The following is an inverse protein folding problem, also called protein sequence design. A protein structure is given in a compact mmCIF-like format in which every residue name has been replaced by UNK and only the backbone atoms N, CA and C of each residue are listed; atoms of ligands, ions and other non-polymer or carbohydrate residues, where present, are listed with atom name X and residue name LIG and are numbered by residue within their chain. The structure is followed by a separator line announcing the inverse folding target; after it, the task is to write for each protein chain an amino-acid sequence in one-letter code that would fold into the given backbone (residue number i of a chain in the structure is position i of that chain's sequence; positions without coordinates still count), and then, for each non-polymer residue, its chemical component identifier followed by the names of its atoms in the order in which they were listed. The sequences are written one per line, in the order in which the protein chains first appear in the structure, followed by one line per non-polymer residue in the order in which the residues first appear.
data_IF_710832851633
#
_entry.id   IF_710832851633
#
_cell.length_a   1.000
_cell.length_b   1.000
_cell.length_c   1.000
_cell.angle_alpha   90.00
_cell.angle_beta   90.00
_cell.angle_gamma   90.00
#
_symmetry.space_group_name_H-M   'P 1'
#
loop_
_entity.id
_entity.type
_entity.pdbx_description
1 polymer ?
#
# COMPACT_ATOMS: atom_id res chain seq x y z
N UNK A 1 -16.04 22.59 -9.26
CA UNK A 1 -14.88 22.27 -8.73
C UNK A 1 -13.45 23.19 -8.48
N UNK A 2 -12.59 23.14 -7.18
CA UNK A 2 -11.90 23.97 -6.99
C UNK A 2 -10.63 24.15 -7.32
N UNK A 3 -9.71 25.06 -6.88
CA UNK A 3 -8.56 25.15 -6.92
C UNK A 3 -7.62 23.85 -6.29
N UNK A 4 -7.34 22.94 -7.80
CA UNK A 4 -6.38 21.88 -7.24
C UNK A 4 -5.40 22.08 -6.30
N UNK A 5 -5.14 21.10 -5.03
CA UNK A 5 -4.39 21.54 -4.31
C UNK A 5 -3.14 21.21 -4.42
N UNK A 6 -2.18 21.46 -5.71
CA UNK A 6 -0.91 21.21 -6.06
C UNK A 6 -0.60 22.97 -6.16
N UNK A 7 -1.68 23.39 -6.81
CA UNK A 7 -1.75 25.22 -6.94
C UNK A 7 -1.55 25.74 -5.91
N UNK A 8 -2.45 25.62 -5.38
CA UNK A 8 -3.06 25.85 -3.38
C UNK A 8 -1.71 25.73 -2.55
N UNK A 9 -1.62 24.97 -2.81
CA UNK A 9 0.34 24.29 -2.16
C UNK A 9 1.58 24.99 -2.17
N UNK A 10 1.78 25.76 -3.83
CA UNK A 10 2.41 26.91 -4.74
C UNK A 10 2.47 28.61 -4.03
N UNK A 11 1.38 28.92 -3.46
CA UNK A 11 1.01 30.22 -3.04
C UNK A 11 1.73 30.17 -1.78
N UNK A 12 2.17 31.87 -1.71
CA UNK A 12 3.34 31.99 -0.58
C UNK A 12 2.17 32.11 0.94
N UNK A 13 2.84 31.67 1.42
CA UNK A 13 1.99 31.38 3.29
C UNK A 13 0.93 30.15 3.33
N UNK A 14 1.38 29.20 2.07
CA UNK A 14 0.47 28.34 2.22
C UNK A 14 0.52 27.02 3.43
N UNK A 15 -0.80 26.61 4.07
CA UNK A 15 -0.53 26.09 5.83
C UNK A 15 -0.85 24.64 4.68
N UNK A 16 0.23 24.10 5.01
CA UNK A 16 0.72 22.41 4.00
C UNK A 16 -0.19 21.55 4.88
N UNK A 17 0.02 21.30 5.87
CA UNK A 17 -0.69 21.00 7.15
C UNK A 17 -2.42 20.62 6.61
N UNK A 18 -2.88 22.13 6.71
CA UNK A 18 -3.75 22.10 6.31
C UNK A 18 -5.09 21.25 5.05
N UNK A 19 -3.78 21.64 4.36
CA UNK A 19 -3.95 21.05 2.78
C UNK A 19 -4.15 19.48 2.35
N UNK A 20 -3.11 19.00 3.61
CA UNK A 20 -3.08 17.39 3.52
C UNK A 20 -4.23 17.29 4.18
N UNK A 21 -5.08 17.68 4.87
CA UNK A 21 -6.03 17.17 5.29
C UNK A 21 -7.11 17.57 4.29
N UNK A 22 -7.43 18.20 4.08
CA UNK A 22 -8.52 18.84 2.59
C UNK A 22 -8.37 18.04 1.95
N UNK A 23 -7.66 17.47 1.08
CA UNK A 23 -7.16 16.45 0.40
C UNK A 23 -7.90 15.08 0.14
N UNK A 24 -7.66 14.53 1.81
CA UNK A 24 -8.47 13.44 2.28
C UNK A 24 -10.01 13.84 2.24
N UNK A 25 -11.02 13.14 1.58
CA UNK A 25 -12.66 13.31 1.62
C UNK A 25 -13.15 14.36 0.85
N UNK A 26 -11.92 15.72 0.40
CA UNK A 26 -12.72 16.59 -0.60
C UNK A 26 -11.66 15.88 -2.30
N UNK A 27 -10.93 15.72 -2.20
CA UNK A 27 -10.23 15.01 -3.51
C UNK A 27 -10.34 13.52 -3.71
N UNK A 28 -10.21 12.86 -2.62
CA UNK A 28 -9.30 11.21 -2.07
C UNK A 28 -10.60 10.77 -1.29
N UNK A 29 -11.61 10.17 -2.22
CA UNK A 29 -12.47 8.95 -1.44
C UNK A 29 -11.69 8.33 -0.10
N UNK A 30 -12.06 8.87 1.10
CA UNK A 30 -11.49 7.79 1.82
C UNK A 30 -12.65 7.03 2.48
N UNK A 31 -12.10 5.78 2.19
CA UNK A 31 -12.82 4.76 2.58
C UNK A 31 -12.68 4.37 4.40
N UNK A 32 -13.59 4.28 4.98
CA UNK A 32 -13.13 3.79 6.43
C UNK A 32 -13.85 1.91 6.57
N UNK A 33 -13.07 1.13 6.26
CA UNK A 33 -14.12 -0.26 6.22
C UNK A 33 -14.25 -0.31 7.70
N UNK A 34 -15.16 -1.07 8.23
CA UNK A 34 -15.19 -1.57 9.66
C UNK A 34 -14.17 -2.70 9.54
N UNK A 35 -12.93 -2.32 10.14
CA UNK A 35 -12.52 -3.71 10.83
C UNK A 35 -12.69 -4.75 11.84
N UNK A 36 -12.89 -5.77 12.55
CA UNK A 36 -13.51 -6.70 13.73
C UNK A 36 -12.23 -6.11 14.53
N UNK A 37 -12.69 -5.93 15.53
CA UNK A 37 -11.74 -6.09 16.51
C UNK A 37 -11.68 -7.07 17.24
N UNK A 38 -12.20 -8.45 16.79
CA UNK A 38 -11.82 -9.97 16.73
C UNK A 38 -10.19 -9.98 16.61
N UNK A 39 -9.32 -10.74 17.66
CA UNK A 39 -7.89 -10.85 17.36
C UNK A 39 -7.77 -12.24 16.38
N UNK A 40 -7.60 -11.59 15.34
CA UNK A 40 -7.54 -12.59 13.92
C UNK A 40 -6.96 -13.90 14.22
N UNK A 41 -5.64 -14.45 14.81
CA UNK A 41 -4.86 -15.29 15.38
C UNK A 41 -6.10 -16.34 16.36
N UNK A 42 -6.67 -15.81 17.23
CA UNK A 42 -7.83 -16.05 17.99
C UNK A 42 -8.93 -16.77 17.34
N UNK A 43 -9.41 -16.50 16.28
CA UNK A 43 -10.46 -16.83 15.03
C UNK A 43 -9.94 -17.47 14.50
N UNK A 44 -8.85 -17.56 13.72
CA UNK A 44 -8.02 -18.58 13.02
C UNK A 44 -7.96 -20.37 14.03
N UNK A 45 -7.61 -19.72 14.89
CA UNK A 45 -7.42 -21.14 15.88
C UNK A 45 -8.50 -21.84 16.42
N UNK A 46 -9.99 -20.75 16.61
CA UNK A 46 -10.54 -21.42 16.98
C UNK A 46 -11.38 -22.01 15.84
N UNK A 47 -11.26 -21.20 14.35
CA UNK A 47 -11.98 -22.44 13.02
C UNK A 47 -11.13 -23.47 12.89
N UNK A 48 -9.80 -23.67 12.84
CA UNK A 48 -9.01 -24.69 12.97
C UNK A 48 -9.36 -26.02 13.96
N UNK A 49 -9.66 -25.37 15.34
CA UNK A 49 -10.17 -26.33 16.66
C UNK A 49 -11.45 -26.92 15.86
N UNK A 50 -12.42 -26.34 15.78
CA UNK A 50 -13.60 -26.72 14.85
C UNK A 50 -13.51 -27.86 14.09
N UNK A 51 -12.77 -27.50 13.21
CA UNK A 51 -12.78 -27.83 12.07
C UNK A 51 -12.47 -29.46 11.74
N UNK A 52 -11.20 -29.90 13.35
CA UNK A 52 -10.67 -31.07 13.36
C UNK A 52 -12.15 -31.54 14.39
N UNK A 53 -12.83 -30.69 15.32
CA UNK A 53 -13.24 -31.89 15.91
C UNK A 53 -14.85 -31.82 14.85
N UNK A 54 -15.25 -30.93 14.04
CA UNK A 54 -16.43 -31.84 13.27
C UNK A 54 -15.96 -32.40 12.05
N UNK A 55 -14.44 -33.15 12.10
CA UNK A 55 -13.88 -33.60 10.45
C UNK A 55 -14.47 -32.85 9.24
N UNK A 56 -14.61 -31.16 9.19
CA UNK A 56 -14.93 -30.85 8.54
C UNK A 56 -13.56 -30.13 7.80
N UNK A 57 -13.15 -29.45 6.04
CA UNK A 57 -12.47 -29.30 5.69
C UNK A 57 -11.96 -27.79 6.26
N UNK A 58 -10.94 -27.11 6.59
CA UNK A 58 -10.66 -26.04 6.96
C UNK A 58 -10.71 -24.83 5.95
N UNK A 59 -11.20 -23.77 6.45
CA UNK A 59 -11.67 -22.49 5.90
C UNK A 59 -10.65 -22.01 4.71
N UNK A 60 -9.06 -22.44 5.72
CA UNK A 60 -7.66 -22.44 4.81
C UNK A 60 -6.98 -23.40 4.65
N UNK A 61 -6.97 -23.90 3.55
CA UNK A 61 -6.24 -25.40 3.88
C UNK A 61 -4.44 -25.34 3.27
N UNK A 62 -3.89 -26.37 2.95
CA UNK A 62 -2.71 -26.56 2.59
C UNK A 62 -2.48 -25.54 1.03
N UNK A 63 -3.82 -25.99 -0.08
CA UNK A 63 -3.38 -25.40 -1.38
C UNK A 63 -3.85 -24.03 -1.25
N UNK A 64 -4.72 -23.53 -0.24
CA UNK A 64 -4.50 -21.97 -0.37
C UNK A 64 -3.54 -21.09 0.21
N UNK A 65 -2.84 -21.94 1.22
CA UNK A 65 -1.81 -21.29 1.95
C UNK A 65 -0.56 -21.47 0.72
N UNK A 66 -0.43 -22.01 0.09
CA UNK A 66 0.64 -22.77 -1.12
C UNK A 66 0.30 -21.74 -1.97
N UNK A 67 -1.02 -21.30 -2.50
CA UNK A 67 -1.08 -20.43 -3.71
C UNK A 67 -0.83 -18.71 -3.01
N UNK A 68 -1.06 -18.40 -1.91
CA UNK A 68 -1.01 -17.58 -1.00
C UNK A 68 0.40 -16.65 -1.23
N UNK A 69 1.47 -17.88 -0.56
CA UNK A 69 2.60 -17.87 -0.52
C UNK A 69 3.40 -17.10 -2.37
N UNK A 70 3.27 -17.88 -3.23
CA UNK A 70 3.47 -17.81 -4.33
C UNK A 70 2.84 -16.32 -4.62
N UNK A 71 1.92 -15.48 -4.28
CA UNK A 71 1.49 -14.60 -4.82
C UNK A 71 2.36 -13.67 -4.24
N UNK A 72 2.65 -13.73 -2.56
CA UNK A 72 3.34 -13.02 -1.96
C UNK A 72 5.18 -12.87 -2.79
N UNK A 73 5.56 -14.08 -2.88
CA UNK A 73 7.11 -13.38 -3.78
C UNK A 73 6.53 -12.76 -5.40
N UNK A 74 5.43 -13.22 -5.82
CA UNK A 74 5.35 -12.42 -7.10
C UNK A 74 5.43 -10.94 -7.19
N UNK A 75 4.63 -10.35 -5.89
CA UNK A 75 4.63 -8.95 -5.20
C UNK A 75 5.98 -8.56 -4.69
N UNK A 76 6.98 -9.42 -3.96
CA UNK A 76 8.25 -9.20 -3.99
C UNK A 76 9.03 -9.11 -5.34
N UNK A 77 9.04 -9.88 -5.78
CA UNK A 77 9.77 -9.64 -7.10
C UNK A 77 9.19 -8.87 -7.72
N UNK A 78 7.91 -7.99 -8.24
CA UNK A 78 7.61 -6.93 -9.08
C UNK A 78 7.94 -5.90 -8.39
N UNK A 79 7.70 -5.57 -7.05
CA UNK A 79 8.58 -4.45 -5.83
C UNK A 79 9.80 -4.44 -6.00
N UNK A 80 10.67 -5.43 -6.07
CA UNK A 80 11.77 -5.47 -6.00
C UNK A 80 12.53 -4.99 -7.74
N UNK A 81 11.63 -5.12 -8.93
CA UNK A 81 12.34 -5.34 -10.25
C UNK A 81 11.35 -4.04 -10.66
N UNK A 82 10.79 -3.08 -9.94
CA UNK A 82 10.05 -1.86 -10.26
C UNK A 82 10.85 -0.24 -10.91
N UNK A 83 11.08 -0.43 -11.98
CA UNK A 83 11.44 0.73 -12.63
C UNK A 83 10.37 1.98 -12.25
N UNK A 84 10.65 3.10 -10.97
CA UNK A 84 9.96 4.11 -10.51
C UNK A 84 9.50 5.24 -11.85
N UNK A 85 10.98 5.33 -12.55
CA UNK A 85 10.69 6.76 -13.68
C UNK A 85 11.04 5.96 -15.14
N UNK A 86 10.58 3.96 -15.24
CA UNK A 86 9.78 3.98 -16.14
C UNK A 86 11.28 3.92 -17.85
N UNK A 87 12.28 4.25 -16.72
CA UNK A 87 13.97 3.79 -17.62
C UNK A 87 14.57 2.78 -16.69
N UNK A 88 15.42 1.54 -17.45
CA UNK A 88 16.56 0.58 -17.07
C UNK A 88 17.73 1.22 -16.05
N UNK A 89 17.60 2.73 -16.44
CA UNK A 89 18.71 3.15 -15.52
C UNK A 89 18.39 3.99 -14.56
N UNK A 90 17.38 3.91 -13.98
CA UNK A 90 16.77 4.69 -13.07
C UNK A 90 16.18 4.27 -12.17
N UNK A 91 15.95 4.68 -10.86
CA UNK A 91 15.42 4.35 -9.62
C UNK A 91 14.49 2.95 -9.76
N UNK A 92 15.25 1.53 -9.05
CA UNK A 92 14.77 0.45 -8.97
C UNK A 92 14.58 -0.17 -7.72
N UNK A 93 13.76 -0.94 -7.32
CA UNK A 93 13.18 -1.67 -6.37
C UNK A 93 13.00 -0.68 -5.06
N UNK A 94 12.66 -1.11 -3.61
CA UNK A 94 12.27 -0.42 -2.70
C UNK A 94 12.83 0.23 -1.78
N UNK A 95 14.42 0.26 -2.26
CA UNK A 95 15.09 0.85 -1.35
C UNK A 95 15.92 2.02 -2.46
N UNK A 96 15.17 2.86 -2.99
CA UNK A 96 15.39 3.87 -4.04
C UNK A 96 16.40 4.51 -3.28
N UNK A 97 17.28 4.82 -4.56
CA UNK A 97 18.45 5.84 -4.32
C UNK A 97 18.25 6.37 -5.40
N UNK A 98 17.93 7.79 -5.10
CA UNK A 98 17.91 8.76 -5.97
C UNK A 98 19.42 8.89 -6.65
N UNK A 99 20.12 9.55 -7.39
CA UNK A 99 21.34 9.88 -7.90
C UNK A 99 21.02 11.53 -7.60
N UNK A 100 22.21 11.70 -6.94
CA UNK A 100 22.13 13.12 -6.13
C UNK A 100 22.00 13.92 -7.36
N UNK A 101 20.93 14.89 -7.29
CA UNK A 101 20.62 15.95 -8.54
C UNK A 101 21.76 16.31 -9.22
N UNK A 102 21.20 16.59 -10.73
CA UNK A 102 22.26 16.81 -11.10
C UNK A 102 21.31 18.12 -10.72
N UNK A 103 21.24 19.15 -10.58
CA UNK A 103 20.75 20.87 -10.43
C UNK A 103 20.99 21.49 -11.62
N UNK A 104 20.13 20.57 -12.41
CA UNK A 104 19.59 21.72 -13.99
C UNK A 104 19.82 23.35 -13.77
N UNK A 105 20.94 23.76 -13.51
CA UNK A 105 21.64 25.18 -13.62
C UNK A 105 20.58 25.37 -14.31
N UNK A 106 19.29 25.66 -14.70
CA UNK A 106 18.46 26.62 -16.04
C UNK A 106 18.74 27.96 -15.55
N UNK A 107 19.54 28.88 -16.18
CA UNK A 107 19.97 30.26 -16.39
C UNK A 107 19.09 30.46 -17.72
#
# INVERSE_FOLDING_TARGET
YGTPPLERARKAGANIEALKQDVFGTFLKVDSPSVSSADALTAELSSFIEAIRTQSEPLVGGPQALQAMQVAEQVLESVNCHEWDGSQQGAVGPFIQFPAERRRLAG
#
